data_IF_391358986375
#
_entry.id   IF_391358986375
#
_cell.length_a   1.000
_cell.length_b   1.000
_cell.length_c   1.000
_cell.angle_alpha   90.00
_cell.angle_beta   90.00
_cell.angle_gamma   90.00
#
_symmetry.space_group_name_H-M   'P 1'
#
loop_
_entity.id
_entity.type
_entity.pdbx_description
1 polymer ?
#
# COMPACT_ATOMS: atom_id res chain seq x y z
N UNK A 1 -55.81 30.99 91.12
CA UNK A 1 -54.53 31.02 91.63
C UNK A 1 -53.50 31.70 90.70
N UNK A 2 -52.61 32.51 92.03
CA UNK A 2 -51.52 33.38 91.14
C UNK A 2 -50.43 31.76 90.38
N UNK A 3 -50.40 30.52 90.74
CA UNK A 3 -49.56 29.65 90.32
C UNK A 3 -50.20 29.27 88.76
N UNK A 4 -51.94 29.22 88.48
CA UNK A 4 -52.22 29.42 87.10
C UNK A 4 -51.46 30.19 85.91
N UNK A 5 -51.14 31.18 86.30
CA UNK A 5 -51.18 32.24 85.88
C UNK A 5 -49.46 32.76 85.74
N UNK A 6 -48.80 31.61 86.33
CA UNK A 6 -47.32 31.62 86.59
C UNK A 6 -46.85 30.55 85.14
N UNK A 7 -47.68 29.56 86.01
CA UNK A 7 -47.47 28.43 84.47
C UNK A 7 -47.62 28.61 83.32
N UNK A 8 -49.04 29.61 82.86
CA UNK A 8 -49.42 30.37 81.70
C UNK A 8 -47.84 31.15 80.97
N UNK A 9 -47.79 31.71 81.92
CA UNK A 9 -46.71 32.44 81.27
C UNK A 9 -45.43 32.26 81.03
N UNK A 10 -44.71 31.12 82.04
CA UNK A 10 -43.71 30.21 81.41
C UNK A 10 -44.01 29.26 80.01
N UNK A 11 -45.16 28.96 79.42
CA UNK A 11 -45.69 28.39 78.66
C UNK A 11 -45.35 29.39 77.42
N UNK A 12 -46.20 30.27 77.36
CA UNK A 12 -45.63 31.17 76.51
C UNK A 12 -44.67 31.64 76.42
N UNK A 13 -43.48 31.60 77.00
CA UNK A 13 -42.12 31.54 76.65
C UNK A 13 -41.31 30.62 76.50
N UNK A 14 -42.07 29.55 76.47
CA UNK A 14 -41.34 28.31 76.08
C UNK A 14 -41.57 28.47 74.24
N UNK A 15 -42.80 28.37 74.32
CA UNK A 15 -43.68 29.03 72.65
C UNK A 15 -42.58 29.44 72.12
N UNK A 16 -43.01 30.51 72.43
CA UNK A 16 -42.09 31.95 72.00
C UNK A 16 -40.16 31.68 71.57
N UNK A 17 -39.70 30.92 72.66
CA UNK A 17 -38.33 30.37 72.69
C UNK A 17 -38.14 29.32 71.60
N UNK A 18 -39.10 28.63 71.69
CA UNK A 18 -39.02 27.36 70.36
C UNK A 18 -39.39 27.97 69.13
N UNK A 19 -40.27 28.80 69.15
CA UNK A 19 -40.96 29.45 67.42
C UNK A 19 -39.55 30.44 67.02
N UNK A 20 -38.72 31.09 67.80
CA UNK A 20 -37.55 31.70 67.39
C UNK A 20 -36.61 30.66 67.06
N UNK A 21 -36.08 29.39 67.90
CA UNK A 21 -35.24 28.54 67.31
C UNK A 21 -35.15 28.28 66.18
N UNK A 22 -36.99 27.85 65.75
CA UNK A 22 -37.22 27.10 64.24
C UNK A 22 -37.05 28.24 63.46
N UNK A 23 -37.21 29.46 63.59
CA UNK A 23 -37.37 30.40 62.69
C UNK A 23 -35.51 30.56 62.13
N UNK A 24 -34.98 30.71 62.96
CA UNK A 24 -33.31 30.67 63.09
C UNK A 24 -32.56 29.41 61.99
N UNK A 25 -33.01 28.41 62.25
CA UNK A 25 -33.14 27.21 62.12
C UNK A 25 -33.35 26.99 60.54
N UNK A 26 -34.47 28.22 60.28
CA UNK A 26 -35.29 27.88 58.72
C UNK A 26 -34.35 28.85 57.88
N UNK A 27 -33.63 29.64 58.73
CA UNK A 27 -33.00 31.41 58.04
C UNK A 27 -32.03 30.55 57.45
N UNK A 28 -31.13 29.68 58.52
CA UNK A 28 -29.73 29.11 58.32
C UNK A 28 -29.84 28.01 56.73
N UNK A 29 -31.20 27.42 56.76
CA UNK A 29 -31.43 26.68 55.61
C UNK A 29 -31.68 27.31 54.62
N UNK A 30 -32.27 28.58 54.63
CA UNK A 30 -32.42 29.22 53.16
C UNK A 30 -31.07 29.78 52.83
N UNK A 31 -30.47 30.11 53.87
CA UNK A 31 -28.97 30.17 53.45
C UNK A 31 -28.01 29.64 52.59
N UNK A 32 -28.45 27.70 53.11
CA UNK A 32 -27.61 27.31 52.51
C UNK A 32 -27.97 26.64 51.58
N UNK A 33 -29.30 26.75 50.81
CA UNK A 33 -30.15 26.80 49.82
C UNK A 33 -29.07 27.30 48.55
N UNK A 34 -29.85 28.68 48.94
CA UNK A 34 -29.13 29.67 47.78
C UNK A 34 -27.85 29.35 47.60
N UNK A 35 -26.86 29.19 48.68
CA UNK A 35 -25.44 29.01 48.32
C UNK A 35 -25.50 27.78 47.01
N UNK A 36 -26.67 26.56 47.15
CA UNK A 36 -26.03 25.43 46.94
C UNK A 36 -26.40 26.04 45.08
N UNK A 37 -27.61 26.48 45.55
CA UNK A 37 -28.52 26.74 44.26
C UNK A 37 -27.09 27.75 42.98
N UNK A 38 -25.96 28.69 43.93
CA UNK A 38 -25.43 29.35 43.55
C UNK A 38 -24.51 28.46 42.52
N UNK A 39 -23.72 27.45 43.24
CA UNK A 39 -23.30 26.78 42.70
C UNK A 39 -23.50 25.84 42.00
N UNK A 40 -24.50 25.56 41.67
CA UNK A 40 -25.25 24.67 40.47
C UNK A 40 -25.42 25.33 39.63
N UNK A 41 -25.69 26.65 39.87
CA UNK A 41 -26.24 27.75 38.21
C UNK A 41 -24.54 28.15 37.87
N UNK A 42 -23.60 27.87 38.40
CA UNK A 42 -22.55 28.44 38.11
C UNK A 42 -21.54 27.17 37.31
N UNK A 43 -21.65 25.77 37.56
CA UNK A 43 -21.24 24.75 37.14
C UNK A 43 -22.52 24.44 35.96
N UNK A 44 -23.82 25.15 35.84
CA UNK A 44 -24.47 25.20 34.81
C UNK A 44 -23.89 25.59 33.37
N UNK A 45 -23.98 26.95 33.51
CA UNK A 45 -22.69 27.90 32.81
C UNK A 45 -21.40 27.41 32.60
N UNK A 46 -20.88 26.56 33.40
CA UNK A 46 -19.38 26.11 32.89
C UNK A 46 -19.61 24.94 32.12
N UNK A 47 -20.96 24.03 32.31
CA UNK A 47 -20.94 23.02 31.38
C UNK A 47 -21.41 23.14 30.29
N UNK A 48 -22.59 24.13 29.80
CA UNK A 48 -23.27 24.56 28.94
C UNK A 48 -21.96 25.01 27.95
N UNK A 49 -20.99 26.33 28.54
CA UNK A 49 -19.84 26.60 27.72
C UNK A 49 -18.99 25.68 26.99
N UNK A 50 -18.41 24.64 27.98
CA UNK A 50 -17.85 23.57 27.82
C UNK A 50 -18.75 22.57 26.56
N UNK A 51 -19.92 22.18 26.42
CA UNK A 51 -20.81 21.78 25.14
C UNK A 51 -20.43 22.47 24.10
N UNK A 52 -20.62 23.76 23.96
CA UNK A 52 -20.76 24.62 22.89
C UNK A 52 -19.47 24.23 22.60
N UNK A 53 -18.39 24.37 23.37
CA UNK A 53 -16.86 24.56 22.51
C UNK A 53 -16.57 22.94 22.10
N UNK A 54 -16.75 21.89 22.83
CA UNK A 54 -16.92 20.41 22.57
C UNK A 54 -17.29 20.02 21.21
N UNK A 55 -18.73 20.93 21.19
CA UNK A 55 -19.44 21.21 19.55
C UNK A 55 -18.89 21.58 18.49
N UNK A 56 -18.14 22.73 19.06
CA UNK A 56 -17.66 23.20 17.72
C UNK A 56 -16.20 22.48 17.07
N UNK A 57 -15.38 22.42 18.62
CA UNK A 57 -14.77 21.41 18.12
C UNK A 57 -14.91 19.79 17.26
N UNK A 58 -15.81 19.29 17.78
CA UNK A 58 -16.59 18.01 16.86
C UNK A 58 -16.75 18.46 15.11
N UNK A 59 -17.70 19.29 15.15
CA UNK A 59 -17.73 19.96 13.72
C UNK A 59 -16.92 20.39 13.06
N UNK A 60 -15.52 20.87 13.49
CA UNK A 60 -14.48 21.27 13.17
C UNK A 60 -13.31 19.85 12.41
N UNK A 61 -13.30 19.10 13.64
CA UNK A 61 -12.86 17.87 13.24
C UNK A 61 -13.60 16.70 12.21
N UNK A 62 -14.63 17.11 12.05
CA UNK A 62 -15.68 16.07 11.16
C UNK A 62 -15.47 17.39 9.62
N UNK A 63 -15.12 18.14 9.71
CA UNK A 63 -15.35 18.78 8.49
C UNK A 63 -13.73 18.73 7.92
N UNK A 64 -12.96 18.49 8.84
CA UNK A 64 -11.28 18.51 8.38
C UNK A 64 -11.23 16.95 8.36
N UNK A 65 -11.95 16.16 8.80
CA UNK A 65 -11.92 14.88 8.23
C UNK A 65 -12.52 14.25 7.02
N UNK A 66 -13.68 15.33 6.35
CA UNK A 66 -14.23 15.01 5.32
C UNK A 66 -13.67 15.93 4.11
N UNK A 67 -12.98 16.94 3.94
CA UNK A 67 -11.89 17.34 3.42
C UNK A 67 -10.92 16.16 3.22
N UNK A 68 -9.88 15.79 4.15
CA UNK A 68 -9.46 14.37 3.74
C UNK A 68 -9.65 13.11 2.99
N UNK A 69 -11.54 12.62 3.76
CA UNK A 69 -11.76 11.96 2.56
C UNK A 69 -12.20 11.87 1.20
N UNK A 70 -12.17 13.58 0.83
CA UNK A 70 -12.79 13.50 -0.30
C UNK A 70 -11.16 13.50 -0.95
N UNK A 71 -10.30 14.13 -0.58
CA UNK A 71 -8.69 14.56 -1.02
C UNK A 71 -8.23 13.06 -1.35
N UNK A 72 -8.95 11.53 -0.43
CA UNK A 72 -8.58 10.01 -1.13
C UNK A 72 -9.38 10.18 -1.83
N UNK A 73 -10.35 10.09 -2.31
CA UNK A 73 -11.47 9.76 -3.20
C UNK A 73 -10.79 10.37 -4.53
N UNK A 74 -10.66 11.16 -4.40
CA UNK A 74 -9.48 12.19 -5.84
C UNK A 74 -8.81 11.31 -6.42
N UNK A 75 -7.81 11.47 -5.80
CA UNK A 75 -6.81 10.74 -5.94
C UNK A 75 -6.83 9.22 -6.27
N UNK A 76 -8.03 8.33 -5.66
CA UNK A 76 -8.42 6.95 -6.28
C UNK A 76 -8.74 7.35 -7.43
N UNK A 77 -9.47 8.26 -7.34
CA UNK A 77 -10.17 8.02 -8.50
C UNK A 77 -9.33 8.54 -9.94
N UNK A 78 -8.48 9.57 -9.56
CA UNK A 78 -7.11 9.53 -10.64
C UNK A 78 -6.11 8.36 -10.89
N UNK A 79 -6.10 7.75 -10.25
CA UNK A 79 -5.12 6.48 -10.43
C UNK A 79 -5.77 5.53 -10.61
N UNK A 80 -7.25 5.15 -10.54
CA UNK A 80 -7.83 4.33 -11.24
C UNK A 80 -7.95 4.56 -12.90
N UNK A 81 -8.18 6.15 -13.22
CA UNK A 81 -7.82 6.56 -14.78
C UNK A 81 -6.71 6.35 -15.24
N UNK A 82 -5.97 6.62 -14.74
CA UNK A 82 -4.50 6.11 -14.84
C UNK A 82 -3.69 5.37 -15.09
N UNK A 83 -4.53 4.13 -14.17
CA UNK A 83 -3.99 2.85 -14.59
C UNK A 83 -4.84 2.22 -15.75
N UNK A 84 -6.21 2.72 -15.79
CA UNK A 84 -6.86 2.42 -17.48
C UNK A 84 -6.25 2.38 -18.88
N UNK A 85 -5.42 4.00 -18.42
CA UNK A 85 -5.18 4.42 -19.12
C UNK A 85 -3.76 3.44 -19.51
N UNK A 86 -2.56 3.21 -18.83
CA UNK A 86 -1.94 2.29 -19.04
C UNK A 86 -1.89 1.00 -19.30
N UNK A 87 -3.30 0.06 -19.28
CA UNK A 87 -3.51 -0.84 -19.50
C UNK A 87 -4.06 -0.86 -21.11
N UNK A 88 -4.63 0.09 -21.54
CA UNK A 88 -4.86 0.23 -23.03
C UNK A 88 -3.53 0.74 -24.04
N UNK A 89 -2.45 1.65 -23.73
CA UNK A 89 -1.43 1.63 -23.68
C UNK A 89 -0.52 0.06 -24.34
N UNK A 90 -0.59 -0.32 -22.91
CA UNK A 90 -0.23 -1.64 -23.04
C UNK A 90 -0.83 -2.86 -24.07
N UNK A 91 -1.86 -2.84 -24.03
CA UNK A 91 -2.45 -3.35 -24.88
C UNK A 91 -2.85 -3.07 -26.55
N UNK A 92 -2.37 -1.37 -26.48
CA UNK A 92 -1.88 -1.26 -28.24
C UNK A 92 -0.58 -1.43 -28.54
N UNK A 93 0.29 -1.71 -27.58
CA UNK A 93 1.68 -1.80 -27.76
C UNK A 93 1.85 -3.14 -27.79
N UNK A 94 1.01 -4.47 -27.17
CA UNK A 94 0.99 -5.75 -27.58
C UNK A 94 0.19 -5.58 -28.74
N UNK A 95 -0.83 -5.41 -29.17
CA UNK A 95 -1.24 -5.58 -30.62
C UNK A 95 -0.24 -5.19 -31.36
N UNK A 96 0.79 -3.91 -31.66
CA UNK A 96 1.45 -4.06 -32.83
C UNK A 96 2.74 -4.66 -32.91
N UNK A 97 2.99 -5.62 -31.58
CA UNK A 97 4.05 -6.78 -31.32
C UNK A 97 3.70 -7.95 -31.78
N UNK A 98 2.18 -8.19 -31.67
CA UNK A 98 1.98 -9.46 -32.61
C UNK A 98 1.50 -9.51 -33.89
N UNK A 99 1.30 -8.44 -34.32
CA UNK A 99 1.71 -8.44 -35.89
C UNK A 99 3.20 -8.16 -36.33
N UNK A 100 4.23 -8.60 -35.72
CA UNK A 100 5.71 -8.98 -36.22
C UNK A 100 5.35 -10.53 -36.01
N UNK A 101 5.52 -10.75 -37.41
CA UNK A 101 5.70 -12.19 -37.67
C UNK A 101 7.03 -13.08 -36.86
N UNK A 102 6.82 -14.10 -36.49
CA UNK A 102 8.11 -14.59 -36.17
C UNK A 102 8.92 -15.17 -37.56
N UNK A 103 7.95 -15.77 -38.02
CA UNK A 103 8.36 -16.60 -39.41
C UNK A 103 9.35 -15.59 -40.33
N UNK A 104 9.34 -13.81 -40.24
CA UNK A 104 10.18 -13.14 -41.40
C UNK A 104 11.80 -14.10 -41.22
N UNK A 105 11.96 -14.38 -42.75
CA UNK A 105 12.90 -15.61 -43.18
C UNK A 105 14.31 -14.15 -42.86
N UNK A 106 14.57 -14.71 -41.47
CA UNK A 106 16.24 -13.77 -41.21
C UNK A 106 17.15 -13.76 -42.62
N UNK A 107 17.68 -12.19 -42.76
CA UNK A 107 18.84 -12.56 -43.81
C UNK A 107 20.44 -13.00 -43.49
N UNK A 108 19.88 -13.94 -41.74
CA UNK A 108 21.34 -14.42 -41.25
C UNK A 108 21.31 -15.15 -41.68
N UNK A 109 22.90 -16.04 -42.33
CA UNK A 109 22.54 -17.20 -42.68
C UNK A 109 22.78 -18.56 -41.35
N UNK A 110 21.76 -19.27 -41.08
CA UNK A 110 21.42 -20.03 -39.69
C UNK A 110 22.76 -21.05 -39.69
N UNK A 111 23.45 -21.28 -41.33
CA UNK A 111 24.58 -22.55 -41.04
C UNK A 111 25.90 -21.83 -40.64
N UNK A 112 26.09 -20.69 -39.87
CA UNK A 112 27.46 -20.15 -39.17
C UNK A 112 27.76 -21.39 -38.05
N UNK A 113 26.71 -21.86 -37.38
CA UNK A 113 26.88 -22.67 -36.33
C UNK A 113 26.80 -24.36 -35.78
N UNK A 114 26.54 -24.92 -37.15
CA UNK A 114 26.47 -26.36 -37.48
C UNK A 114 27.79 -26.91 -37.82
N UNK A 115 27.94 -28.07 -37.87
CA UNK A 115 29.38 -29.04 -38.36
C UNK A 115 28.87 -29.43 -39.59
N UNK A 116 29.42 -28.93 -40.56
CA UNK A 116 29.02 -29.18 -42.24
C UNK A 116 29.06 -30.83 -42.70
N UNK A 117 28.92 -31.72 -41.40
CA UNK A 117 29.42 -33.15 -41.97
C UNK A 117 28.13 -34.25 -41.26
N UNK A 118 28.14 -33.81 -39.66
CA UNK A 118 27.00 -34.44 -39.30
C UNK A 118 25.79 -33.37 -38.41
N UNK A 119 25.72 -32.08 -38.82
CA UNK A 119 24.73 -31.23 -38.61
C UNK A 119 24.93 -30.67 -36.81
N UNK A 120 25.68 -31.42 -36.26
CA UNK A 120 25.32 -31.01 -34.91
C UNK A 120 26.03 -29.50 -34.84
N UNK A 121 25.67 -28.56 -33.60
CA UNK A 121 25.58 -27.42 -33.23
C UNK A 121 27.08 -27.08 -32.63
N UNK A 122 27.60 -26.48 -33.10
CA UNK A 122 28.81 -25.95 -32.07
C UNK A 122 28.79 -25.55 -30.85
N UNK A 123 28.81 -26.14 -30.10
CA UNK A 123 28.49 -25.72 -28.75
C UNK A 123 29.70 -24.59 -28.15
N UNK A 124 29.46 -23.58 -27.28
CA UNK A 124 29.78 -22.56 -27.35
C UNK A 124 31.67 -22.92 -26.94
N UNK A 125 32.05 -23.82 -26.33
CA UNK A 125 33.43 -24.41 -25.69
C UNK A 125 34.01 -25.22 -27.13
N UNK A 126 33.20 -25.33 -28.69
CA UNK A 126 33.63 -26.54 -29.53
C UNK A 126 34.54 -25.80 -30.69
N UNK A 127 36.34 -26.54 -30.42
CA UNK A 127 36.78 -25.48 -31.41
C UNK A 127 35.90 -26.13 -32.91
N UNK A 128 36.16 -24.97 -34.15
CA UNK A 128 35.77 -25.12 -35.54
C UNK A 128 36.79 -25.59 -36.22
N UNK A 129 36.81 -26.11 -36.84
CA UNK A 129 38.15 -26.65 -37.97
C UNK A 129 37.61 -26.34 -39.46
N UNK A 130 38.36 -25.78 -40.29
CA UNK A 130 37.71 -25.10 -41.75
C UNK A 130 38.33 -26.42 -42.18
N UNK A 131 37.87 -27.21 -43.25
CA UNK A 131 38.37 -28.11 -44.61
C UNK A 131 38.84 -27.36 -45.50
N UNK A 132 40.62 -27.47 -45.25
CA UNK A 132 41.23 -26.89 -46.69
C UNK A 132 40.65 -26.63 -48.07
N UNK A 133 40.13 -28.08 -48.43
CA UNK A 133 39.41 -28.53 -49.64
C UNK A 133 37.98 -27.92 -49.58
N UNK A 134 36.98 -28.04 -49.27
CA UNK A 134 35.73 -27.78 -49.15
C UNK A 134 34.88 -26.45 -48.17
N UNK A 135 36.07 -25.45 -47.73
CA UNK A 135 35.98 -24.34 -46.21
C UNK A 135 35.00 -25.01 -45.47
N UNK A 136 34.53 -26.15 -45.24
CA UNK A 136 33.02 -26.23 -44.73
C UNK A 136 33.60 -26.39 -43.17
N UNK A 137 32.96 -25.55 -42.38
CA UNK A 137 33.23 -25.90 -40.72
C UNK A 137 32.80 -27.27 -40.14
N UNK A 138 34.13 -28.01 -39.23
CA UNK A 138 33.45 -28.97 -39.21
C UNK A 138 34.41 -29.36 -37.74
N UNK A 139 33.39 -30.26 -37.04
CA UNK A 139 33.72 -30.57 -35.91
C UNK A 139 35.30 -31.24 -35.67
N UNK A 140 35.78 -31.42 -34.65
CA UNK A 140 37.36 -32.40 -34.74
C UNK A 140 36.87 -33.78 -34.95
N UNK A 141 35.43 -34.77 -34.51
CA UNK A 141 35.06 -36.03 -34.83
C UNK A 141 35.17 -36.20 -36.20
N UNK A 142 34.90 -35.40 -36.91
CA UNK A 142 34.62 -34.81 -38.36
C UNK A 142 35.65 -35.00 -39.48
N UNK A 143 36.88 -34.44 -38.74
CA UNK A 143 38.22 -34.33 -39.83
C UNK A 143 38.96 -34.60 -39.07
N UNK A 144 40.25 -35.02 -39.48
CA UNK A 144 41.69 -35.48 -39.69
C UNK A 144 42.38 -34.79 -40.23
N UNK A 145 43.74 -34.64 -39.42
CA UNK A 145 44.52 -33.79 -39.24
C UNK A 145 45.94 -34.19 -40.61
N UNK A 146 46.07 -33.50 -41.54
CA UNK A 146 46.94 -33.82 -41.96
C UNK A 146 48.40 -33.40 -42.18
N UNK A 147 48.45 -33.20 -40.90
CA UNK A 147 49.75 -32.77 -40.67
C UNK A 147 50.33 -31.13 -41.11
N UNK A 148 51.21 -30.50 -41.84
CA UNK A 148 51.71 -29.90 -42.41
C UNK A 148 50.96 -28.89 -43.37
N UNK A 149 49.75 -30.17 -43.92
CA UNK A 149 48.73 -29.57 -45.08
C UNK A 149 47.38 -28.99 -44.21
N UNK A 150 47.51 -29.48 -42.76
CA UNK A 150 46.13 -28.73 -42.54
C UNK A 150 45.45 -29.67 -42.55
N UNK A 151 43.84 -28.66 -41.87
CA UNK A 151 43.24 -30.41 -41.42
C UNK A 151 41.89 -30.76 -42.65
N UNK A 152 41.31 -31.68 -43.08
CA UNK A 152 40.29 -32.19 -43.90
C UNK A 152 39.22 -32.33 -42.93
N UNK A 153 37.75 -32.32 -44.08
CA UNK A 153 36.70 -33.07 -43.22
C UNK A 153 37.27 -34.85 -43.54
N UNK A 154 36.38 -35.70 -43.28
CA UNK A 154 36.75 -36.89 -43.52
C UNK A 154 35.87 -37.22 -45.04
N UNK A 155 34.98 -36.76 -45.48
CA UNK A 155 34.34 -36.79 -46.84
C UNK A 155 35.44 -36.19 -47.93
N UNK A 156 36.16 -35.67 -47.76
CA UNK A 156 37.30 -35.14 -48.62
C UNK A 156 38.82 -35.64 -48.66
N UNK A 157 39.15 -35.72 -47.49
CA UNK A 157 39.97 -36.95 -47.38
C UNK A 157 39.99 -38.50 -47.74
N UNK A 158 38.69 -38.78 -47.76
CA UNK A 158 38.63 -40.30 -48.21
C UNK A 158 38.45 -40.26 -50.02
N UNK A 159 37.59 -39.24 -50.51
CA UNK A 159 38.15 -38.88 -51.72
C UNK A 159 39.25 -38.74 -52.50
N UNK A 160 40.64 -38.05 -51.89
CA UNK A 160 41.46 -38.13 -51.88
C UNK A 160 42.34 -39.02 -51.92
N UNK A 161 41.77 -39.86 -50.97
CA UNK A 161 42.63 -41.19 -50.46
C UNK A 161 42.28 -42.58 -51.99
N UNK A 162 41.16 -42.28 -52.31
CA UNK A 162 40.64 -43.53 -53.32
C UNK A 162 41.33 -42.95 -54.88
N UNK A 163 41.69 -41.38 -54.82
CA UNK A 163 42.02 -40.78 -56.31
C UNK A 163 43.57 -41.69 -55.97
N UNK A 164 44.54 -41.74 -54.71
CA UNK A 164 45.75 -42.18 -54.95
C UNK A 164 46.27 -43.40 -54.96
N UNK A 165 45.13 -44.18 -55.05
CA UNK A 165 45.60 -45.71 -55.53
C UNK A 165 44.76 -45.92 -56.42
#
# INVERSE_FOLDING_TARGET
SPQRLAALATAAQDEARQGRQQLQAQQQKVVQLEEQLGRARQDGERWASALQRAQREAMEREATRGEEQARQQELVRDMKGRLLELLREKDALWQKTEGIDPQMPSTVPRDVGLCARCHKDFRLLSRRYSCRLCQGKVCHACSVDVGKQGRCCLLCYQQRHQQAT
#
